data_IF_249128587681
#
_entry.id   IF_249128587681
#
_cell.length_a   1.000
_cell.length_b   1.000
_cell.length_c   1.000
_cell.angle_alpha   90.00
_cell.angle_beta   90.00
_cell.angle_gamma   90.00
#
_symmetry.space_group_name_H-M   'P 1'
#
loop_
_entity.id
_entity.type
_entity.pdbx_description
1 polymer ?
#
# COMPACT_ATOMS: atom_id res chain seq x y z
N UNK A 1 -15.78 6.69 0.31
CA UNK A 1 -14.60 5.61 0.38
C UNK A 1 -13.42 6.02 -0.14
N UNK A 2 -12.65 6.35 0.32
CA UNK A 2 -11.06 6.61 -0.18
C UNK A 2 -10.48 5.73 -1.78
N UNK A 3 -10.75 4.60 -0.70
CA UNK A 3 -10.67 3.24 -2.21
C UNK A 3 -11.39 3.16 -3.11
N UNK A 4 -12.85 3.66 -3.04
CA UNK A 4 -13.56 3.80 -4.62
C UNK A 4 -13.18 4.85 -5.07
N UNK A 5 -12.84 5.77 -4.66
CA UNK A 5 -12.11 6.83 -5.64
C UNK A 5 -10.64 7.00 -6.43
N UNK A 6 -9.81 5.57 -6.12
CA UNK A 6 -8.59 5.22 -6.76
C UNK A 6 -8.58 4.18 -7.72
N UNK A 7 -9.47 4.64 -8.95
CA UNK A 7 -10.30 4.04 -10.17
C UNK A 7 -9.08 4.33 -11.20
N UNK A 8 -8.48 4.50 -11.03
CA UNK A 8 -7.68 4.90 -12.68
C UNK A 8 -6.95 3.38 -12.41
N UNK A 9 -7.12 2.74 -13.34
CA UNK A 9 -6.74 1.32 -13.25
C UNK A 9 -5.20 0.96 -13.71
N UNK A 10 -4.82 2.53 -14.46
CA UNK A 10 -3.57 2.10 -15.36
C UNK A 10 -2.58 2.22 -14.64
N UNK A 11 -2.81 2.46 -13.02
CA UNK A 11 -1.39 2.20 -12.00
C UNK A 11 -1.11 0.86 -11.75
N UNK A 12 -2.16 -0.25 -11.75
CA UNK A 12 -1.64 -1.46 -11.78
C UNK A 12 -2.03 -2.53 -12.53
N UNK A 13 -2.21 -2.18 -13.53
CA UNK A 13 -2.01 -3.22 -14.72
C UNK A 13 -0.14 -3.02 -15.14
N UNK A 14 0.04 -4.35 -14.66
CA UNK A 14 1.32 -4.96 -15.52
C UNK A 14 1.45 -5.04 -16.46
N UNK A 15 0.57 -5.63 -17.41
CA UNK A 15 0.82 -5.62 -18.48
C UNK A 15 0.98 -4.65 -19.51
N UNK A 16 0.22 -3.44 -19.26
CA UNK A 16 0.63 -2.20 -19.85
C UNK A 16 1.49 -1.16 -19.07
N UNK A 17 2.03 -1.15 -17.69
CA UNK A 17 2.86 -0.57 -17.32
C UNK A 17 4.64 -1.14 -15.98
N UNK A 18 4.60 -2.21 -16.14
CA UNK A 18 5.28 -2.60 -15.18
C UNK A 18 6.42 -2.69 -16.39
N UNK A 19 7.84 -1.81 -15.94
CA UNK A 19 9.00 -1.48 -16.67
C UNK A 19 9.80 -3.07 -15.87
N UNK A 20 10.70 -3.37 -16.80
CA UNK A 20 11.60 -4.35 -16.78
C UNK A 20 12.32 -4.57 -15.49
N UNK A 21 12.86 -3.46 -14.93
CA UNK A 21 13.67 -3.05 -14.17
C UNK A 21 13.45 -2.53 -12.28
N UNK A 22 13.81 -3.51 -12.02
CA UNK A 22 13.25 -3.19 -10.28
C UNK A 22 14.36 -3.43 -9.52
N UNK A 23 15.07 -2.60 -8.99
CA UNK A 23 15.94 -2.32 -7.74
C UNK A 23 15.35 -2.27 -6.57
N UNK A 24 15.81 -3.72 -5.60
CA UNK A 24 15.52 -3.62 -4.66
C UNK A 24 17.11 -3.54 -3.00
N UNK A 25 16.77 -3.38 -2.15
CA UNK A 25 17.58 -3.01 -1.14
C UNK A 25 17.14 -3.10 0.23
N UNK A 26 17.68 -4.47 0.99
CA UNK A 26 17.09 -5.11 2.28
C UNK A 26 18.14 -4.24 3.56
N UNK A 27 17.74 -4.20 4.77
CA UNK A 27 18.47 -4.30 5.80
C UNK A 27 18.11 -5.08 6.55
N UNK A 28 19.34 -6.14 6.43
CA UNK A 28 19.18 -7.55 7.53
C UNK A 28 19.26 -7.60 8.70
N UNK A 29 18.42 -8.63 9.23
CA UNK A 29 18.43 -8.88 10.85
C UNK A 29 19.40 -8.88 11.76
N UNK A 30 20.58 -9.35 10.68
CA UNK A 30 22.23 -9.81 11.50
C UNK A 30 22.65 -8.80 11.19
N UNK A 31 22.55 -7.69 10.75
CA UNK A 31 23.42 -6.74 10.41
C UNK A 31 23.30 -5.46 11.62
N UNK A 32 24.48 -4.57 11.97
CA UNK A 32 24.89 -3.98 12.41
C UNK A 32 23.35 -2.95 13.16
N UNK A 33 22.45 -2.05 11.73
CA UNK A 33 21.90 -1.40 11.87
C UNK A 33 20.21 -2.36 11.70
N UNK A 34 20.58 -3.72 11.58
CA UNK A 34 19.26 -4.58 11.87
C UNK A 34 18.70 -4.77 13.53
N UNK A 35 20.07 -4.54 14.11
CA UNK A 35 19.76 -5.05 15.77
C UNK A 35 18.83 -3.82 16.56
N UNK A 36 17.52 -4.14 16.65
CA UNK A 36 16.72 -3.24 17.42
C UNK A 36 16.95 -3.59 18.96
N UNK A 37 16.73 -2.18 19.61
CA UNK A 37 16.59 -2.69 20.50
C UNK A 37 15.61 -2.40 21.94
N UNK A 38 14.31 -2.30 20.85
CA UNK A 38 13.11 -2.57 21.65
C UNK A 38 12.50 -3.56 20.79
N UNK A 39 12.13 -5.27 20.93
CA UNK A 39 11.36 -6.01 19.81
C UNK A 39 10.70 -6.80 21.23
N UNK A 40 8.97 -6.90 20.71
CA UNK A 40 8.18 -7.50 21.49
C UNK A 40 8.39 -8.72 21.65
N UNK A 41 8.86 -9.59 20.32
CA UNK A 41 9.33 -10.84 20.15
C UNK A 41 10.68 -10.87 20.59
N UNK A 42 10.72 -11.91 21.32
CA UNK A 42 12.35 -12.86 21.09
C UNK A 42 12.26 -13.52 20.42
N UNK A 43 13.24 -13.22 19.36
CA UNK A 43 13.81 -13.53 17.54
C UNK A 43 15.09 -14.31 18.00
N UNK A 44 15.24 -14.84 19.56
CA UNK A 44 16.09 -15.96 19.53
C UNK A 44 15.39 -17.37 19.22
N UNK A 45 14.50 -17.39 19.31
CA UNK A 45 13.58 -18.60 19.45
C UNK A 45 13.25 -18.63 17.55
N UNK A 46 13.52 -17.71 17.07
CA UNK A 46 13.19 -17.78 15.95
C UNK A 46 14.92 -18.60 15.12
N UNK A 47 14.64 -19.97 13.86
CA UNK A 47 15.84 -19.92 13.46
C UNK A 47 16.12 -18.83 12.25
N UNK A 48 17.26 -18.33 12.31
CA UNK A 48 18.26 -17.09 11.76
C UNK A 48 17.90 -16.94 10.37
N UNK A 49 17.61 -18.26 9.43
CA UNK A 49 16.82 -18.51 8.09
C UNK A 49 15.24 -18.31 7.98
N UNK A 50 14.48 -18.29 9.02
CA UNK A 50 13.44 -17.52 9.16
C UNK A 50 13.26 -16.24 9.82
N UNK A 51 14.14 -15.52 10.00
CA UNK A 51 14.09 -14.18 10.23
C UNK A 51 14.04 -13.20 9.08
N UNK A 52 13.06 -12.05 9.57
CA UNK A 52 12.50 -11.49 8.57
C UNK A 52 13.96 -9.84 8.43
N UNK A 53 14.02 -9.61 6.86
CA UNK A 53 14.59 -7.81 6.78
C UNK A 53 13.80 -7.07 7.66
N UNK A 54 14.97 -6.27 8.33
CA UNK A 54 13.93 -4.78 9.48
C UNK A 54 13.76 -3.92 8.34
N UNK A 55 14.09 -3.46 7.01
CA UNK A 55 13.64 -2.71 5.24
C UNK A 55 13.96 -3.30 4.79
N UNK A 56 13.19 -3.25 3.58
CA UNK A 56 12.85 -3.34 2.56
C UNK A 56 12.83 -2.16 1.41
N UNK A 57 13.31 -1.87 0.94
CA UNK A 57 13.39 -0.41 -0.14
C UNK A 57 13.50 -1.16 -1.67
N UNK A 58 12.83 -1.01 -2.18
CA UNK A 58 12.21 -1.45 -3.68
C UNK A 58 12.33 0.11 -4.45
N UNK A 59 12.20 0.00 -5.94
CA UNK A 59 12.59 1.20 -6.99
C UNK A 59 12.15 0.31 -8.05
N UNK A 60 11.21 1.13 -8.81
CA UNK A 60 11.12 0.72 -9.99
C UNK A 60 10.59 1.73 -10.96
N UNK A 61 10.53 1.70 -12.52
CA UNK A 61 10.22 2.66 -13.26
C UNK A 61 8.62 1.48 -14.25
N UNK A 62 7.83 2.29 -13.93
CA UNK A 62 6.87 1.89 -15.47
C UNK A 62 7.27 2.29 -16.92
N UNK A 63 6.58 1.40 -17.94
CA UNK A 63 7.04 1.73 -19.08
C UNK A 63 6.18 2.96 -19.49
N UNK A 64 5.09 3.88 -19.07
CA UNK A 64 4.83 5.44 -19.18
C UNK A 64 5.56 6.15 -18.17
N UNK A 65 6.91 5.62 -17.87
CA UNK A 65 8.10 6.69 -17.45
C UNK A 65 7.86 7.23 -15.88
N UNK A 66 6.81 6.62 -15.14
CA UNK A 66 6.05 6.83 -13.79
C UNK A 66 7.15 6.00 -12.96
N UNK A 67 7.93 6.92 -12.19
CA UNK A 67 9.14 6.13 -10.89
C UNK A 67 7.79 5.98 -9.57
N UNK A 68 8.39 4.82 -9.08
CA UNK A 68 7.88 4.54 -7.73
C UNK A 68 8.94 3.74 -6.74
N UNK A 69 8.40 4.21 -5.59
CA UNK A 69 9.05 3.37 -4.87
C UNK A 69 8.37 2.95 -3.14
N UNK A 70 9.09 1.61 -2.65
CA UNK A 70 7.99 1.12 -1.83
C UNK A 70 9.19 0.77 -0.64
N UNK A 71 9.16 1.88 0.44
CA UNK A 71 9.67 1.20 1.79
C UNK A 71 8.58 0.87 2.79
N UNK A 72 9.10 -0.85 3.10
CA UNK A 72 8.38 -1.18 4.05
C UNK A 72 9.61 -1.74 5.69
N UNK A 73 9.00 -0.89 6.59
CA UNK A 73 10.17 -0.57 7.52
C UNK A 73 9.51 -1.41 8.69
N UNK A 74 10.22 -2.55 9.56
CA UNK A 74 9.86 -2.91 11.16
C UNK A 74 10.59 -2.55 12.28
N UNK A 75 10.42 -1.48 12.49
CA UNK A 75 11.37 -0.37 13.51
C UNK A 75 10.65 0.20 14.45
N UNK A 76 9.13 0.52 14.42
CA UNK A 76 8.10 2.07 14.86
C UNK A 76 7.86 1.40 16.48
N UNK A 77 8.45 0.86 17.15
CA UNK A 77 7.87 1.09 19.07
C UNK A 77 6.98 1.83 19.33
N UNK A 78 6.10 1.46 19.92
CA UNK A 78 4.87 2.00 20.73
C UNK A 78 3.79 2.60 20.16
N UNK A 79 3.70 3.17 18.69
CA UNK A 79 2.72 2.39 17.56
C UNK A 79 2.47 1.09 16.77
N UNK A 80 1.06 1.01 16.49
CA UNK A 80 1.09 -0.22 16.26
C UNK A 80 1.36 -0.49 14.62
N UNK A 81 1.39 0.78 13.73
CA UNK A 81 1.90 0.94 12.65
C UNK A 81 2.00 2.43 11.85
N UNK A 82 2.46 3.02 10.81
CA UNK A 82 2.83 4.00 9.95
C UNK A 82 2.28 3.41 8.67
N UNK A 83 1.73 4.17 8.41
CA UNK A 83 1.59 4.03 6.51
C UNK A 83 1.03 5.20 5.82
N UNK A 84 1.79 5.45 4.52
CA UNK A 84 1.38 6.62 3.95
C UNK A 84 1.82 5.85 2.33
N UNK A 85 1.12 6.20 1.40
CA UNK A 85 0.61 6.32 0.26
C UNK A 85 0.97 7.83 -0.33
N UNK A 86 2.07 8.17 -1.21
CA UNK A 86 1.85 9.56 -1.84
C UNK A 86 1.91 9.64 -3.05
N UNK A 87 1.35 10.59 -4.06
CA UNK A 87 1.11 10.61 -5.60
C UNK A 87 1.67 11.64 -6.01
N UNK A 88 2.38 11.90 -6.64
CA UNK A 88 2.94 13.41 -7.01
C UNK A 88 3.05 13.17 -8.64
N UNK A 89 2.62 14.18 -9.14
CA UNK A 89 2.35 14.72 -10.36
C UNK A 89 1.53 15.64 -11.23
N UNK A 90 2.25 16.67 -11.82
CA UNK A 90 1.81 17.98 -12.53
C UNK A 90 1.81 19.41 -11.66
N UNK A 91 2.03 19.04 -10.34
CA UNK A 91 2.01 20.50 -9.54
C UNK A 91 0.64 19.83 -8.75
N UNK A 92 0.12 18.21 -8.55
CA UNK A 92 -0.31 17.96 -7.83
C UNK A 92 0.33 17.17 -6.95
N UNK A 93 0.46 16.98 -5.79
CA UNK A 93 1.03 16.31 -4.44
C UNK A 93 -0.65 15.46 -3.74
N UNK A 94 -0.89 14.16 -3.79
CA UNK A 94 -1.39 13.53 -2.91
C UNK A 94 -1.25 12.52 -2.43
N UNK A 95 -1.58 13.01 -0.62
CA UNK A 95 -0.62 12.05 0.61
C UNK A 95 -2.02 11.48 1.41
N UNK A 96 -2.30 10.13 1.45
CA UNK A 96 -2.92 9.16 2.02
C UNK A 96 -2.17 8.45 3.25
N UNK A 97 -2.92 9.10 4.42
CA UNK A 97 -1.94 8.35 5.69
C UNK A 97 -3.28 7.28 6.83
N UNK A 98 -2.55 6.75 7.10
CA UNK A 98 -3.17 6.01 8.88
C UNK A 98 -4.23 5.52 7.79
N UNK A 99 -4.09 4.58 6.94
CA UNK A 99 -5.11 3.77 6.14
C UNK A 99 -6.15 2.68 6.75
N UNK A 100 -5.79 2.72 7.82
CA UNK A 100 -6.36 0.99 8.86
C UNK A 100 -7.27 2.16 9.82
N UNK A 101 -7.01 3.17 10.69
CA UNK A 101 -7.48 3.52 11.53
C UNK A 101 -8.51 4.99 10.96
N UNK A 102 -7.78 6.11 10.94
CA UNK A 102 -8.89 7.25 10.56
C UNK A 102 -8.02 7.74 9.18
N UNK A 103 -8.37 7.16 7.98
CA UNK A 103 -7.62 7.84 6.54
C UNK A 103 -8.05 8.67 6.23
N UNK A 104 -6.94 9.53 6.04
CA UNK A 104 -6.57 10.94 5.51
C UNK A 104 -5.91 11.57 4.50
N UNK A 105 -7.10 11.61 3.58
CA UNK A 105 -6.18 12.79 2.26
C UNK A 105 -5.97 13.79 2.49
N UNK A 106 -4.50 14.35 2.02
CA UNK A 106 -3.78 15.83 1.97
C UNK A 106 -3.66 15.72 0.20
N UNK A 107 -4.02 17.14 -0.09
CA UNK A 107 -4.45 17.40 -1.39
C UNK A 107 -3.75 18.88 -1.22
N UNK A 108 -2.28 19.02 -2.44
CA UNK A 108 -2.19 19.77 -2.36
C UNK A 108 -2.16 20.00 -3.76
N UNK A 109 -2.66 21.33 -4.38
CA UNK A 109 -2.85 21.41 -6.14
C UNK A 109 -1.82 22.73 -6.21
N UNK A 110 -1.52 23.06 -7.80
CA UNK A 110 -0.75 23.96 -7.95
C UNK A 110 -1.15 25.35 -7.81
N UNK A 111 -2.95 25.54 -7.56
CA UNK A 111 -3.15 26.92 -7.13
C UNK A 111 -2.69 27.45 -6.12
N UNK A 112 -2.23 26.28 -4.96
CA UNK A 112 -2.34 26.64 -3.44
C UNK A 112 -1.17 25.97 -3.31
N UNK A 113 -0.47 26.80 -2.00
CA UNK A 113 0.85 26.35 -1.17
C UNK A 113 0.36 25.09 -0.07
N UNK A 114 -1.46 25.67 0.39
CA UNK A 114 -1.94 25.37 1.59
C UNK A 114 -2.54 23.79 1.08
N UNK A 115 -1.89 22.68 1.87
CA UNK A 115 -2.79 21.38 1.92
C UNK A 115 -4.03 21.55 2.39
N UNK A 116 -5.28 20.89 1.80
CA UNK A 116 -6.65 20.69 1.83
C UNK A 116 -6.20 19.19 2.23
N UNK A 117 -7.27 18.44 3.36
CA UNK A 117 -7.66 17.63 4.22
C UNK A 117 -8.84 17.02 3.98
N UNK A 118 -8.72 15.61 3.76
CA UNK A 118 -10.13 14.52 3.42
C UNK A 118 -10.36 13.70 4.25
N UNK A 119 -10.85 13.45 5.48
CA UNK A 119 -10.77 12.40 6.40
C UNK A 119 -12.41 11.45 5.92
N UNK A 120 -11.72 10.43 6.38
CA UNK A 120 -12.96 9.26 6.12
C UNK A 120 -12.93 8.56 7.22
N UNK A 121 -13.62 8.89 8.19
CA UNK A 121 -13.56 8.73 9.64
C UNK A 121 -14.82 6.89 10.18
N UNK A 122 -15.85 6.83 8.22
CA UNK A 122 -16.29 6.28 9.08
C UNK A 122 -15.86 4.67 7.32
N UNK A 123 -14.77 4.90 7.19
CA UNK A 123 -14.66 4.01 6.28
C UNK A 123 -13.80 3.15 6.74
N UNK A 124 -14.45 1.83 6.86
CA UNK A 124 -13.45 0.58 7.67
C UNK A 124 -13.51 -0.27 6.33
N UNK A 125 -11.50 -0.46 6.17
CA UNK A 125 -11.35 -1.02 4.90
C UNK A 125 -12.14 -2.57 4.97
N UNK A 126 -12.17 -3.86 5.79
CA UNK A 126 -12.17 -4.70 5.98
C UNK A 126 -13.90 -5.01 5.75
N UNK A 127 -14.64 -3.72 6.00
CA UNK A 127 -15.95 -4.09 5.80
C UNK A 127 -16.26 -3.27 4.12
N UNK A 128 -15.80 -2.41 3.79
CA UNK A 128 -15.57 -2.04 2.22
C UNK A 128 -15.41 -2.97 1.35
N UNK A 129 -14.27 -3.70 1.75
CA UNK A 129 -13.90 -5.36 0.60
C UNK A 129 -15.30 -6.22 0.97
N UNK A 130 -15.46 -6.62 2.24
CA UNK A 130 -16.89 -7.67 2.58
C UNK A 130 -18.15 -6.98 1.66
N UNK A 131 -17.90 -5.54 1.65
CA UNK A 131 -19.52 -5.34 0.88
C UNK A 131 -19.57 -5.10 -0.99
N UNK A 132 -18.22 -5.16 -0.89
CA UNK A 132 -17.68 -5.40 -2.51
C UNK A 132 -17.62 -6.51 -2.80
N UNK A 133 -17.40 -7.63 -1.98
CA UNK A 133 -17.69 -9.31 -2.07
C UNK A 133 -18.85 -9.32 -2.14
N UNK A 134 -19.65 -9.13 -0.80
CA UNK A 134 -21.31 -9.94 -1.63
C UNK A 134 -22.21 -9.01 -2.18
N UNK A 135 -21.70 -7.64 -2.84
CA UNK A 135 -22.41 -6.94 -3.70
C UNK A 135 -21.71 -7.35 -5.46
N UNK A 136 -20.95 -8.11 -5.31
CA UNK A 136 -20.99 -8.78 -6.68
C UNK A 136 -21.79 -10.52 -7.20
N UNK A 137 -22.14 -11.07 -5.38
CA UNK A 137 -22.84 -12.16 -5.31
C UNK A 137 -24.44 -11.80 -5.23
N UNK A 138 -24.64 -10.60 -5.67
CA UNK A 138 -26.10 -9.83 -5.48
C UNK A 138 -26.93 -10.01 -4.28
N UNK A 139 -25.90 -9.90 -3.42
CA UNK A 139 -26.64 -9.74 -1.96
C UNK A 139 -27.06 -8.19 -1.98
N UNK A 140 -28.03 -7.69 -1.95
CA UNK A 140 -28.35 -5.94 -1.81
C UNK A 140 -28.70 -5.42 -0.85
N UNK A 141 -27.27 -4.08 -0.58
CA UNK A 141 -26.91 -3.62 0.93
C UNK A 141 -28.62 -3.46 0.91
N UNK A 142 -28.87 -3.97 2.46
CA UNK A 142 -30.31 -3.60 3.11
C UNK A 142 -30.49 -2.19 3.10
N UNK A 143 -32.04 -1.95 2.88
CA UNK A 143 -32.44 -0.33 2.43
C UNK A 143 -32.34 0.61 3.64
N UNK A 144 -31.49 0.20 5.01
CA UNK A 144 -31.05 0.89 5.93
C UNK A 144 -29.46 1.35 5.70
N UNK A 145 -28.45 0.79 4.94
CA UNK A 145 -27.34 1.02 4.34
C UNK A 145 -27.41 2.02 2.86
N UNK A 146 -28.60 2.18 2.14
CA UNK A 146 -28.75 2.95 1.03
C UNK A 146 -29.23 3.94 1.68
N UNK A 147 -30.10 4.53 2.94
CA UNK A 147 -30.23 5.81 3.53
C UNK A 147 -29.07 6.51 4.05
N UNK A 148 -28.64 5.77 4.69
CA UNK A 148 -27.27 6.19 5.60
C UNK A 148 -26.17 6.67 4.48
N UNK A 149 -26.54 6.31 2.98
CA UNK A 149 -25.01 7.10 2.34
C UNK A 149 -25.54 7.51 1.35
N UNK A 150 -26.79 8.42 1.40
CA UNK A 150 -27.21 9.40 0.42
C UNK A 150 -27.48 10.98 0.88
N UNK A 151 -27.35 11.19 2.16
CA UNK A 151 -27.56 12.36 2.98
C UNK A 151 -26.24 12.81 3.79
N UNK A 152 -25.38 12.55 3.95
CA UNK A 152 -24.13 13.12 4.30
C UNK A 152 -22.70 12.73 3.12
N UNK A 153 -22.78 14.19 2.10
CA UNK A 153 -21.01 14.33 1.34
C UNK A 153 -21.47 13.28 0.60
N UNK A 154 -21.69 13.76 -0.96
CA UNK A 154 -21.19 13.50 -2.40
C UNK A 154 -20.64 11.78 -2.15
N UNK A 155 -20.97 11.09 -2.01
CA UNK A 155 -20.39 9.64 -1.27
C UNK A 155 -21.07 8.76 -2.76
N UNK A 156 -20.42 8.18 -3.12
CA UNK A 156 -20.31 7.54 -4.52
C UNK A 156 -20.46 6.12 -3.99
N UNK A 157 -21.29 5.13 -3.76
CA UNK A 157 -21.54 3.89 -3.49
C UNK A 157 -19.97 3.03 -3.53
N UNK A 158 -19.65 2.46 -2.89
CA UNK A 158 -18.67 0.85 -3.79
C UNK A 158 -18.93 0.10 -4.91
N UNK A 159 -18.00 -0.05 -5.55
CA UNK A 159 -18.57 -1.10 -6.40
C UNK A 159 -19.89 -1.99 -5.67
N UNK A 160 -20.33 -2.36 -6.91
CA UNK A 160 -21.40 -3.45 -6.67
C UNK A 160 -20.33 -4.56 -6.79
N UNK A 161 -19.19 -4.86 -6.73
CA UNK A 161 -17.84 -5.85 -7.65
C UNK A 161 -16.78 -6.14 -6.94
N UNK A 162 -15.99 -6.84 -7.20
CA UNK A 162 -15.32 -7.19 -6.86
C UNK A 162 -13.61 -6.22 -7.09
N UNK A 163 -13.34 -5.78 -6.14
CA UNK A 163 -12.18 -4.70 -5.75
C UNK A 163 -10.75 -4.47 -6.48
N UNK A 164 -10.52 -5.79 -6.71
CA UNK A 164 -9.29 -6.83 -7.53
C UNK A 164 -9.38 -7.78 -7.72
N UNK A 165 -9.27 -7.87 -9.49
CA UNK A 165 -9.14 -8.75 -10.30
C UNK A 165 -8.06 -9.83 -9.71
N UNK A 166 -8.85 -11.00 -10.09
CA UNK A 166 -7.94 -12.12 -10.06
C UNK A 166 -6.23 -12.11 -10.53
N UNK A 167 -5.93 -11.44 -11.95
CA UNK A 167 -5.20 -11.12 -12.67
C UNK A 167 -4.29 -10.28 -12.04
N UNK A 168 -4.87 -9.27 -11.28
CA UNK A 168 -4.43 -8.03 -11.11
C UNK A 168 -3.68 -8.35 -9.78
N UNK A 169 -4.49 -9.30 -8.40
CA UNK A 169 -4.00 -9.94 -7.45
C UNK A 169 -2.79 -11.11 -7.76
N UNK A 170 -2.87 -11.47 -8.71
CA UNK A 170 -1.32 -12.82 -9.16
C UNK A 170 -0.45 -11.91 -9.47
N UNK A 171 -0.68 -10.80 -10.48
CA UNK A 171 0.26 -10.01 -10.78
C UNK A 171 1.25 -9.39 -9.12
N UNK A 172 0.52 -9.00 -8.51
CA UNK A 172 0.87 -8.29 -7.06
C UNK A 172 1.68 -9.34 -6.72
N UNK A 173 1.31 -10.16 -6.22
CA UNK A 173 2.18 -11.59 -5.94
C UNK A 173 3.37 -11.77 -6.47
N UNK A 174 3.17 -11.93 -7.66
CA UNK A 174 4.22 -12.29 -8.82
C UNK A 174 5.52 -10.40 -8.39
N UNK A 175 5.12 -9.83 -8.28
CA UNK A 175 5.53 -8.02 -7.86
C UNK A 175 6.32 -8.40 -6.64
N UNK A 176 5.85 -8.59 -5.53
CA UNK A 176 6.18 -9.04 -4.29
C UNK A 176 7.69 -10.08 -4.04
N UNK A 177 7.41 -10.79 -5.30
CA UNK A 177 8.26 -12.09 -5.23
C UNK A 177 9.53 -11.14 -6.04
N UNK A 178 9.45 -10.61 -7.09
CA UNK A 178 10.39 -9.81 -7.77
C UNK A 178 11.12 -9.05 -6.96
N UNK A 179 10.41 -8.34 -6.20
CA UNK A 179 11.07 -7.35 -5.11
C UNK A 179 12.09 -8.39 -4.04
N UNK A 180 11.38 -9.41 -3.37
CA UNK A 180 12.55 -10.66 -2.84
C UNK A 180 13.71 -10.83 -3.37
N UNK A 181 13.37 -10.90 -4.41
CA UNK A 181 14.62 -11.74 -5.49
C UNK A 181 15.53 -10.73 -6.16
N UNK A 182 15.86 -9.35 -6.15
CA UNK A 182 16.17 -8.56 -6.46
C UNK A 182 16.75 -7.99 -5.27
N UNK A 183 15.80 -8.46 -3.62
CA UNK A 183 16.79 -7.56 -2.82
C UNK A 183 17.54 -8.60 -2.23
N UNK A 184 17.50 -9.67 -2.31
CA UNK A 184 18.39 -11.58 -1.74
C UNK A 184 19.61 -11.39 -3.18
N UNK A 185 19.51 -10.34 -4.25
CA UNK A 185 20.80 -10.59 -5.05
C UNK A 185 21.85 -9.30 -4.26
N UNK A 186 20.93 -8.19 -4.09
CA UNK A 186 21.86 -7.43 -3.51
C UNK A 186 22.31 -7.29 -2.26
N UNK A 187 21.90 -7.98 -1.52
CA UNK A 187 22.31 -8.48 -0.03
C UNK A 187 23.61 -9.49 -0.22
N UNK A 188 23.37 -10.62 -1.49
CA UNK A 188 24.32 -11.39 -1.84
C UNK A 188 26.12 -10.45 -2.13
N UNK A 189 25.50 -9.62 -3.07
CA UNK A 189 26.52 -9.03 -3.40
C UNK A 189 27.59 -8.09 -2.69
N UNK A 190 26.80 -7.56 -1.69
CA UNK A 190 26.97 -6.71 -0.20
C UNK A 190 28.31 -7.89 0.31
N UNK A 191 27.60 -8.86 0.61
CA UNK A 191 28.64 -9.92 1.38
C UNK A 191 29.85 -10.84 0.43
N UNK A 192 29.62 -10.38 -0.53
CA UNK A 192 30.83 -10.84 -1.52
C UNK A 192 31.92 -9.80 -1.63
N UNK A 193 31.89 -8.33 -1.35
CA UNK A 193 32.82 -7.22 -1.56
C UNK A 193 33.84 -7.48 0.12
#
# INVERSE_FOLDING_TARGET
>A
MAYSKVRKTDWWNKAKYCGPIIEAYVLEHYEPAGQLSSMLVDESQIPTEERIPRVTAAFWKYQGGAVRSLMHIVALHGIRYSNEIVIAGDGFQLRLVDLYSAPTLYVRTPISEQEEWFTFINDHPFYSEFAGLLGSLGAAPSEAVKKARSEEQGFVAPSDGILSSYEDACKTYEFTWRIRDESEKSSQQLREK
#
